data_IF_266628130980
#
_entry.id   IF_266628130980
#
_cell.length_a   1.000
_cell.length_b   1.000
_cell.length_c   1.000
_cell.angle_alpha   90.00
_cell.angle_beta   90.00
_cell.angle_gamma   90.00
#
_symmetry.space_group_name_H-M   'P 1'
#
loop_
_entity.id
_entity.type
_entity.pdbx_description
1 polymer ?
#
# COMPACT_ATOMS: atom_id res chain seq x y z
N UNK A 1 3.61 -13.27 17.17
CA UNK A 1 3.84 -12.46 18.42
C UNK A 1 2.70 -11.87 18.64
N UNK A 2 2.29 -11.86 20.09
CA UNK A 2 1.24 -11.43 20.51
C UNK A 2 0.90 -10.00 20.68
N UNK A 3 0.14 -9.57 19.92
CA UNK A 3 0.09 -8.07 20.13
C UNK A 3 -0.68 -7.48 21.20
N UNK A 4 -0.13 -6.20 22.38
CA UNK A 4 -0.97 -5.77 23.74
C UNK A 4 -0.79 -4.33 22.80
N UNK A 5 -2.27 -3.61 23.68
CA UNK A 5 -1.86 -2.41 23.79
C UNK A 5 -0.95 -1.81 23.65
N UNK A 6 -0.01 -1.86 24.70
CA UNK A 6 0.94 -1.12 25.21
C UNK A 6 1.97 -1.26 24.20
N UNK A 7 2.58 -2.36 23.44
CA UNK A 7 3.60 -2.81 22.47
C UNK A 7 3.22 -2.09 20.97
N UNK A 8 1.50 -1.82 20.95
CA UNK A 8 1.86 -1.25 19.62
C UNK A 8 1.70 0.25 19.88
N UNK A 9 0.91 0.96 20.97
CA UNK A 9 1.26 1.81 21.03
C UNK A 9 2.81 2.43 20.90
N UNK A 10 4.10 1.44 21.41
CA UNK A 10 5.11 2.14 21.53
C UNK A 10 5.56 1.99 20.03
N UNK A 11 4.96 1.28 19.16
CA UNK A 11 5.50 0.85 17.77
C UNK A 11 5.53 2.07 17.11
N UNK A 12 3.97 2.70 17.35
CA UNK A 12 3.13 3.67 17.03
C UNK A 12 3.93 4.68 17.10
N UNK A 13 4.36 5.52 18.19
CA UNK A 13 5.15 6.66 18.63
C UNK A 13 6.45 5.81 18.11
N UNK A 14 7.35 5.57 17.99
CA UNK A 14 8.69 5.46 17.33
C UNK A 14 8.63 5.57 16.08
N UNK A 15 7.58 5.21 15.00
CA UNK A 15 6.66 5.82 13.86
C UNK A 15 6.84 6.86 13.06
N UNK A 16 6.29 7.40 15.13
CA UNK A 16 5.73 8.88 14.58
C UNK A 16 6.61 10.16 14.54
N UNK A 17 8.27 9.29 15.63
CA UNK A 17 9.28 9.90 15.93
C UNK A 17 10.51 9.52 14.46
N UNK A 18 10.40 8.91 13.93
CA UNK A 18 11.26 8.43 12.81
C UNK A 18 11.13 8.54 11.99
N UNK A 19 9.70 8.21 11.17
CA UNK A 19 9.03 7.84 9.69
C UNK A 19 7.83 9.21 9.45
N UNK A 20 7.88 10.06 10.72
CA UNK A 20 7.24 11.31 11.15
C UNK A 20 4.92 10.81 10.92
N UNK A 21 4.93 9.76 10.48
CA UNK A 21 3.29 9.30 9.89
C UNK A 21 3.27 8.17 10.10
N UNK A 22 1.87 8.07 10.84
CA UNK A 22 1.40 6.41 11.37
C UNK A 22 0.06 6.21 9.65
N UNK A 23 -0.28 4.79 9.61
CA UNK A 23 -0.66 5.07 8.26
C UNK A 23 -1.64 3.59 8.53
N UNK A 24 -2.84 3.53 8.65
CA UNK A 24 -3.71 2.92 9.00
C UNK A 24 -4.54 1.84 7.55
N UNK A 25 -4.70 0.98 7.53
CA UNK A 25 -5.27 0.45 6.21
C UNK A 25 -6.91 -0.41 6.62
N UNK A 26 -8.15 0.51 6.27
CA UNK A 26 -9.32 0.00 6.23
C UNK A 26 -9.47 -1.55 5.36
N UNK A 27 -9.33 -2.71 5.46
CA UNK A 27 -9.14 -3.61 4.41
C UNK A 27 -11.06 -4.40 4.71
N UNK A 28 -10.99 -4.74 3.29
CA UNK A 28 -12.36 -6.13 3.50
C UNK A 28 -11.66 -7.31 2.89
N UNK A 29 -10.53 -7.82 2.87
CA UNK A 29 -10.03 -8.90 2.05
C UNK A 29 -9.12 -9.34 2.71
N UNK A 30 -8.24 -10.81 3.17
CA UNK A 30 -7.33 -10.75 3.15
C UNK A 30 -5.89 -10.36 2.11
N UNK A 31 -6.33 -10.48 0.96
CA UNK A 31 -5.05 -10.11 -0.23
C UNK A 31 -4.71 -8.58 0.29
N UNK A 32 -6.12 -7.61 0.19
CA UNK A 32 -5.61 -6.35 0.92
C UNK A 32 -5.12 -6.09 1.86
N UNK A 33 -5.55 -6.63 2.63
CA UNK A 33 -4.55 -6.59 4.38
C UNK A 33 -3.18 -7.22 4.54
N UNK A 34 -3.28 -7.97 3.76
CA UNK A 34 -1.49 -8.80 2.79
C UNK A 34 -0.62 -7.80 2.41
N UNK A 35 -0.61 -7.15 1.40
CA UNK A 35 -0.23 -6.32 0.46
C UNK A 35 -0.11 -4.77 1.29
N UNK A 36 -0.97 -4.83 2.06
CA UNK A 36 -0.90 -3.49 3.06
C UNK A 36 0.25 -3.62 4.26
N UNK A 37 0.12 -4.65 4.95
CA UNK A 37 0.95 -4.88 5.38
C UNK A 37 2.42 -4.89 5.04
N UNK A 38 2.91 -5.77 3.53
CA UNK A 38 3.88 -5.36 3.05
C UNK A 38 4.44 -4.07 2.37
N UNK A 39 3.48 -3.39 2.08
CA UNK A 39 3.59 -1.93 1.76
C UNK A 39 3.59 -0.81 2.91
N UNK A 40 3.87 -1.27 3.84
CA UNK A 40 4.37 -0.46 5.30
C UNK A 40 3.80 -0.25 6.01
N UNK A 41 1.99 -0.44 6.08
CA UNK A 41 1.02 -0.35 6.73
C UNK A 41 1.37 -0.46 8.63
N UNK A 42 0.70 0.17 9.15
CA UNK A 42 1.19 0.33 10.59
C UNK A 42 0.02 -0.74 11.57
N UNK A 43 -1.07 -0.48 10.46
CA UNK A 43 -2.74 -1.44 11.56
C UNK A 43 -3.59 -1.69 9.89
N UNK A 44 -4.54 -2.44 10.34
CA UNK A 44 -5.58 -2.99 9.64
C UNK A 44 -6.42 -2.38 10.46
N UNK A 45 -7.61 -1.73 9.82
CA UNK A 45 -8.81 -2.01 9.93
C UNK A 45 -10.36 -2.97 9.36
N UNK A 46 -10.72 -4.01 10.34
CA UNK A 46 -11.83 -4.45 9.62
C UNK A 46 -12.85 -3.74 9.70
N UNK A 47 -13.49 -3.27 8.59
CA UNK A 47 -15.01 -2.17 8.52
C UNK A 47 -15.77 -3.25 7.89
N UNK A 48 -16.69 -3.01 8.51
CA UNK A 48 -18.09 -3.86 7.41
C UNK A 48 -18.12 -3.29 5.93
N UNK A 49 -18.24 -1.53 5.71
CA UNK A 49 -18.01 -1.52 4.72
C UNK A 49 -16.31 -1.60 3.90
N UNK A 50 -15.32 -1.74 4.54
CA UNK A 50 -14.47 -2.66 3.62
C UNK A 50 -14.95 -3.73 2.96
N UNK A 51 -15.47 -4.45 3.44
CA UNK A 51 -16.30 -5.80 3.37
C UNK A 51 -17.13 -5.78 2.08
N UNK A 52 -17.93 -4.87 2.09
CA UNK A 52 -18.59 -3.82 1.16
C UNK A 52 -18.55 -3.57 -0.20
N UNK A 53 -17.05 -2.91 0.14
CA UNK A 53 -16.65 -2.13 -1.32
C UNK A 53 -15.62 -3.40 -1.76
N UNK A 54 -15.25 -4.42 -1.20
CA UNK A 54 -14.91 -5.81 -2.09
C UNK A 54 -15.91 -6.44 -2.82
N UNK A 55 -17.16 -6.50 -2.42
CA UNK A 55 -18.58 -7.27 -2.63
C UNK A 55 -18.87 -6.55 -4.33
N UNK A 56 -18.12 -5.27 -4.25
CA UNK A 56 -18.46 -4.17 -5.68
C UNK A 56 -19.74 -3.31 -4.95
N UNK A 57 -19.84 -3.65 -3.74
CA UNK A 57 -20.92 -2.84 -3.35
C UNK A 57 -20.76 -0.86 -2.42
N UNK A 58 -21.68 -0.30 -2.60
CA UNK A 58 -20.78 1.15 -1.61
C UNK A 58 -20.65 0.92 -0.30
N UNK A 59 -20.01 1.82 -0.05
CA UNK A 59 -19.60 2.05 1.96
C UNK A 59 -20.49 2.36 2.80
N UNK A 60 -21.60 2.95 2.20
CA UNK A 60 -22.93 3.31 2.46
C UNK A 60 -23.62 1.71 2.95
N UNK A 61 -23.51 0.82 2.18
CA UNK A 61 -24.14 -0.12 2.65
C UNK A 61 -23.70 -1.00 4.32
N UNK A 62 -22.92 -0.17 4.69
CA UNK A 62 -22.55 -0.57 6.05
C UNK A 62 -23.39 0.36 6.66
N UNK A 63 -24.56 1.09 6.57
CA UNK A 63 -25.42 1.93 7.11
C UNK A 63 -26.87 1.49 7.11
N UNK A 64 -27.03 0.36 5.87
CA UNK A 64 -28.28 0.13 5.89
C UNK A 64 -28.30 -1.62 6.24
N UNK A 65 -29.69 -2.05 6.54
CA UNK A 65 -30.33 -3.10 6.74
C UNK A 65 -29.71 -4.53 5.77
N UNK A 66 -28.69 -4.27 5.53
CA UNK A 66 -28.61 -5.07 4.34
C UNK A 66 -28.16 -6.52 4.89
N UNK A 67 -27.21 -6.35 5.93
CA UNK A 67 -26.27 -7.41 6.90
C UNK A 67 -26.13 -6.65 8.51
N UNK A 68 -25.80 -7.63 9.42
CA UNK A 68 -24.99 -7.38 10.61
C UNK A 68 -23.73 -7.07 10.44
N UNK A 69 -23.37 -5.82 11.05
CA UNK A 69 -22.11 -5.14 10.58
C UNK A 69 -21.53 -5.79 11.41
N UNK A 70 -21.74 -6.45 12.63
CA UNK A 70 -20.68 -7.16 13.90
C UNK A 70 -20.48 -8.45 13.11
N UNK A 71 -21.51 -9.05 13.20
CA UNK A 71 -21.20 -10.24 12.37
C UNK A 71 -20.65 -10.52 10.85
N UNK A 72 -20.71 -9.67 10.30
CA UNK A 72 -19.69 -9.38 9.13
C UNK A 72 -18.48 -9.13 8.94
N UNK A 73 -18.27 -8.53 10.13
CA UNK A 73 -16.88 -8.44 10.63
C UNK A 73 -16.20 -9.04 11.57
N UNK A 74 -17.02 -10.16 11.98
CA UNK A 74 -16.40 -11.45 12.80
C UNK A 74 -16.13 -11.84 11.79
N UNK A 75 -17.06 -12.39 10.77
CA UNK A 75 -16.46 -13.56 10.32
C UNK A 75 -15.35 -13.23 8.90
N UNK A 76 -15.57 -12.51 7.92
CA UNK A 76 -14.46 -12.16 7.15
C UNK A 76 -13.23 -11.45 7.88
N UNK A 77 -12.80 -10.96 8.96
CA UNK A 77 -11.98 -10.56 9.86
C UNK A 77 -11.30 -11.75 10.18
N UNK A 78 -11.94 -12.66 11.34
CA UNK A 78 -11.36 -13.78 11.56
C UNK A 78 -11.02 -15.26 10.28
N UNK A 79 -11.47 -15.06 9.59
CA UNK A 79 -11.09 -16.14 8.11
C UNK A 79 -10.21 -15.64 7.60
N UNK A 80 -9.77 -14.43 7.23
CA UNK A 80 -9.46 -14.28 6.10
C UNK A 80 -8.59 -12.96 6.20
N UNK A 81 -8.91 -12.10 7.77
CA UNK A 81 -7.40 -10.95 8.08
C UNK A 81 -6.47 -11.52 8.81
N UNK A 82 -6.85 -11.66 10.29
CA UNK A 82 -5.98 -12.44 11.01
C UNK A 82 -5.58 -13.55 10.82
N UNK A 83 -5.46 -14.59 9.44
CA UNK A 83 -4.73 -15.86 9.20
C UNK A 83 -3.76 -15.70 8.55
N UNK A 84 -3.58 -14.46 7.69
CA UNK A 84 -2.83 -13.81 6.35
C UNK A 84 -1.52 -12.62 7.66
N UNK A 85 -2.36 -12.26 8.41
CA UNK A 85 -1.64 -10.87 9.08
C UNK A 85 -0.04 -11.58 10.04
N UNK A 86 0.92 -11.13 9.84
CA UNK A 86 2.28 -11.54 11.02
C UNK A 86 2.95 -10.20 11.92
N UNK A 87 2.86 -9.31 11.45
CA UNK A 87 3.46 -8.25 11.98
C UNK A 87 2.91 -6.97 11.85
N UNK A 88 1.39 -6.86 11.39
CA UNK A 88 0.96 -5.54 11.91
C UNK A 88 -0.93 -5.92 12.97
N UNK A 89 -1.79 -5.50 13.68
CA UNK A 89 -2.49 -6.03 13.92
C UNK A 89 -3.60 -5.74 13.29
N UNK A 90 -4.72 -6.63 13.74
CA UNK A 90 -6.46 -5.83 13.15
C UNK A 90 -6.84 -5.35 14.45
N UNK A 91 -7.71 -4.19 13.89
CA UNK A 91 -8.35 -3.83 14.77
C UNK A 91 -9.85 -3.67 14.32
N UNK A 92 -10.89 -4.26 14.94
CA UNK A 92 -12.26 -4.84 14.78
C UNK A 92 -13.02 -3.33 14.71
N UNK A 93 -14.20 -2.92 13.66
CA UNK A 93 -14.87 -2.02 13.51
C UNK A 93 -16.21 -2.73 14.03
N UNK A 94 -16.52 -2.08 15.31
CA UNK A 94 -17.48 -2.34 16.21
C UNK A 94 -18.67 -1.50 15.95
N UNK A 95 -19.92 -1.97 15.40
CA UNK A 95 -21.34 -1.51 15.45
C UNK A 95 -21.93 -1.42 16.96
N UNK A 96 -21.32 -0.19 18.16
CA UNK A 96 -21.76 0.13 19.40
C UNK A 96 -22.99 0.11 19.58
N UNK A 97 -23.80 0.72 18.65
CA UNK A 97 -25.24 1.41 18.43
C UNK A 97 -26.47 0.27 18.22
N UNK A 98 -25.93 -1.43 17.63
CA UNK A 98 -26.72 -2.12 17.79
C UNK A 98 -27.31 -2.51 18.73
N UNK A 99 -28.86 -2.86 18.59
CA UNK A 99 -29.52 -2.58 19.91
C UNK A 99 -29.76 -4.17 20.09
N UNK A 100 -29.11 -4.98 19.40
CA UNK A 100 -29.11 -6.69 20.16
C UNK A 100 -27.73 -6.89 20.81
N UNK A 101 -26.81 -5.74 20.85
CA UNK A 101 -25.68 -6.26 21.51
C UNK A 101 -25.40 -5.87 23.13
N UNK A 102 -25.23 -7.04 23.30
CA UNK A 102 -24.58 -7.44 24.80
C UNK A 102 -23.22 -6.61 25.06
N UNK A 103 -22.94 -5.31 25.50
CA UNK A 103 -21.76 -4.61 24.44
C UNK A 103 -20.25 -5.10 25.20
N UNK A 104 -20.19 -4.83 26.67
CA UNK A 104 -19.18 -6.04 27.50
C UNK A 104 -18.46 -6.94 27.13
N UNK A 105 -19.87 -7.86 26.89
CA UNK A 105 -19.67 -9.82 26.27
C UNK A 105 -19.02 -9.50 25.01
N UNK A 106 -19.77 -8.64 24.13
CA UNK A 106 -18.96 -8.39 22.34
C UNK A 106 -17.88 -7.88 22.33
N UNK A 107 -17.48 -7.13 23.10
CA UNK A 107 -16.14 -6.80 23.37
C UNK A 107 -15.15 -7.87 23.61
N UNK A 108 -15.32 -8.30 25.02
CA UNK A 108 -14.97 -9.09 25.92
C UNK A 108 -14.09 -10.65 24.53
N UNK A 109 -15.71 -11.35 23.61
CA UNK A 109 -15.27 -11.74 22.23
C UNK A 109 -14.47 -11.57 21.81
N UNK A 110 -14.38 -10.08 21.09
CA UNK A 110 -13.71 -9.27 19.73
C UNK A 110 -11.99 -9.65 20.54
N UNK A 111 -11.49 -9.16 21.77
CA UNK A 111 -10.36 -9.85 22.51
C UNK A 111 -9.89 -11.62 22.63
N UNK A 112 -11.05 -12.40 22.56
CA UNK A 112 -10.77 -13.52 22.72
C UNK A 112 -10.48 -14.27 21.31
N UNK A 113 -11.08 -13.60 20.33
CA UNK A 113 -10.82 -14.10 18.56
C UNK A 113 -9.60 -13.69 18.34
N UNK A 114 -8.85 -12.67 18.87
CA UNK A 114 -7.36 -12.09 18.57
C UNK A 114 -7.45 -10.78 18.29
N UNK A 115 -8.27 -10.06 18.31
CA UNK A 115 -8.07 -8.79 17.87
C UNK A 115 -7.76 -8.11 19.00
N UNK A 116 -6.55 -6.89 18.83
CA UNK A 116 -6.51 -6.14 19.68
C UNK A 116 -6.92 -5.02 20.05
N UNK A 117 -7.88 -4.49 19.41
CA UNK A 117 -8.31 -3.82 19.38
C UNK A 117 -10.02 -3.24 18.70
N UNK A 118 -10.26 -1.69 18.86
CA UNK A 118 -11.75 -1.43 18.40
C UNK A 118 -11.76 -0.14 17.76
N UNK A 119 -12.71 -0.34 16.98
CA UNK A 119 -13.17 1.52 16.19
C UNK A 119 -14.63 1.42 16.21
N UNK A 120 -15.13 2.94 16.64
CA UNK A 120 -16.39 2.94 16.42
C UNK A 120 -17.03 2.69 15.01
N UNK A 121 -17.53 1.90 14.26
CA UNK A 121 -17.42 1.65 13.14
C UNK A 121 -18.84 0.69 12.47
N UNK A 122 -19.78 0.91 11.97
CA UNK A 122 -20.17 1.87 11.76
C UNK A 122 -20.54 2.98 12.58
N UNK A 123 -20.82 4.22 12.25
CA UNK A 123 -21.20 5.55 13.21
C UNK A 123 -21.76 6.06 12.96
N UNK A 124 -23.05 6.51 14.22
CA UNK A 124 -24.11 7.51 13.58
C UNK A 124 -23.46 8.67 13.55
N UNK A 125 -22.30 9.24 13.65
CA UNK A 125 -21.62 10.23 13.57
C UNK A 125 -21.48 10.69 12.56
N UNK A 126 -21.76 9.98 11.46
CA UNK A 126 -21.89 10.45 9.71
C UNK A 126 -23.32 10.58 9.48
N UNK A 127 -24.32 10.39 9.77
CA UNK A 127 -25.78 10.58 10.11
C UNK A 127 -26.17 11.39 10.58
N UNK A 128 -26.64 12.78 9.81
CA UNK A 128 -27.37 13.78 10.04
C UNK A 128 -28.74 14.29 9.72
N UNK A 129 -29.24 15.25 9.87
CA UNK A 129 -30.57 15.55 9.89
C UNK A 129 -31.74 15.41 10.65
N UNK A 130 -32.74 15.02 10.26
CA UNK A 130 -33.93 14.40 10.80
C UNK A 130 -34.01 13.28 11.67
N UNK A 131 -33.18 12.65 10.67
CA UNK A 131 -32.78 10.81 10.59
C UNK A 131 -31.85 10.99 11.58
N UNK A 132 -30.35 11.75 11.72
CA UNK A 132 -29.95 11.60 13.34
C UNK A 132 -30.52 12.10 14.89
N UNK A 133 -32.06 13.37 14.55
CA UNK A 133 -32.44 13.31 15.58
C UNK A 133 -33.35 12.17 16.21
N UNK A 134 -33.91 11.17 15.18
CA UNK A 134 -34.78 10.56 15.66
C UNK A 134 -33.82 9.30 15.80
N UNK A 135 -32.79 8.79 15.58
CA UNK A 135 -31.76 7.89 15.91
C UNK A 135 -31.44 8.43 17.34
N UNK A 136 -31.34 9.79 17.73
CA UNK A 136 -30.56 10.03 19.04
C UNK A 136 -32.03 10.10 20.07
N UNK A 137 -33.08 10.18 19.49
CA UNK A 137 -34.21 10.62 20.46
C UNK A 137 -34.77 8.40 20.71
N UNK A 138 -33.99 7.90 20.34
CA UNK A 138 -34.62 6.33 20.17
C UNK A 138 -33.26 5.54 20.86
N UNK A 139 -32.23 6.40 21.69
CA UNK A 139 -30.68 5.56 22.08
C UNK A 139 -30.02 5.14 20.85
N UNK A 140 -30.15 5.64 19.83
CA UNK A 140 -28.71 4.84 18.95
C UNK A 140 -27.86 6.23 18.72
N UNK A 141 -26.86 6.72 20.24
CA UNK A 141 -27.02 7.68 20.16
C UNK A 141 -25.30 7.77 20.04
N UNK A 142 -24.09 8.62 19.88
CA UNK A 142 -22.91 8.91 20.17
C UNK A 142 -22.26 8.26 20.71
N UNK A 143 -23.09 8.68 21.84
CA UNK A 143 -22.31 8.19 23.36
C UNK A 143 -22.65 6.92 23.80
N UNK A 144 -23.31 5.98 23.10
CA UNK A 144 -23.12 4.69 23.28
C UNK A 144 -21.76 4.12 22.14
N UNK A 145 -21.01 5.03 21.00
CA UNK A 145 -19.88 4.41 20.64
C UNK A 145 -18.61 5.16 21.65
N UNK A 146 -18.70 6.35 22.60
CA UNK A 146 -18.45 6.46 23.74
C UNK A 146 -17.98 5.57 24.59
N UNK A 147 -19.17 4.40 25.26
CA UNK A 147 -19.06 3.75 25.97
C UNK A 147 -18.29 2.67 25.97
N UNK A 148 -18.24 2.04 24.45
CA UNK A 148 -17.26 0.88 23.89
C UNK A 148 -16.33 1.36 23.88
N UNK A 149 -16.21 2.39 23.47
CA UNK A 149 -14.20 2.68 23.90
C UNK A 149 -13.85 2.70 25.36
N UNK A 150 -14.60 3.48 25.78
CA UNK A 150 -14.47 3.23 27.27
C UNK A 150 -14.12 1.73 27.61
N UNK A 151 -15.21 0.71 27.86
CA UNK A 151 -14.80 -0.50 27.97
C UNK A 151 -14.11 -0.83 27.52
N UNK A 152 -13.91 -0.99 25.78
CA UNK A 152 -12.14 -1.36 25.45
C UNK A 152 -10.74 -1.13 26.04
N UNK A 153 -11.09 0.11 26.48
CA UNK A 153 -9.82 0.87 26.77
C UNK A 153 -9.88 0.32 28.32
N UNK A 154 -10.64 0.01 29.69
CA UNK A 154 -10.47 -0.87 30.57
C UNK A 154 -9.92 -2.22 30.31
N UNK A 155 -10.83 -2.94 29.04
CA UNK A 155 -10.10 -4.15 28.51
C UNK A 155 -9.02 -4.28 27.79
N UNK A 156 -8.10 -3.25 28.16
CA UNK A 156 -6.82 -3.07 27.48
C UNK A 156 -6.57 -3.73 25.96
N UNK A 157 -8.03 -3.26 25.87
CA UNK A 157 -7.57 -3.50 23.92
C UNK A 157 -7.62 -1.60 23.51
N UNK A 158 -6.68 -1.80 22.32
CA UNK A 158 -6.48 -0.29 21.59
C UNK A 158 -7.71 -0.28 21.03
N UNK A 159 -7.68 1.47 20.51
CA UNK A 159 -8.84 1.71 20.36
C UNK A 159 -8.50 2.91 19.55
N UNK A 160 -9.45 3.26 18.51
CA UNK A 160 -9.30 4.28 17.17
C UNK A 160 -10.82 4.67 17.32
N UNK A 161 -10.72 5.87 17.64
CA UNK A 161 -11.82 6.88 17.41
C UNK A 161 -12.40 7.71 16.37
N UNK A 162 -13.18 7.53 16.09
CA UNK A 162 -13.83 8.20 14.78
C UNK A 162 -14.57 9.29 15.43
N UNK A 163 -14.39 10.58 15.06
CA UNK A 163 -14.98 11.61 15.60
C UNK A 163 -15.04 12.74 14.22
N UNK A 164 -16.36 13.35 14.57
CA UNK A 164 -16.45 14.42 13.77
C UNK A 164 -17.18 15.91 14.51
N UNK A 165 -17.11 16.29 15.23
CA UNK A 165 -16.53 17.42 15.78
C UNK A 165 -15.72 17.86 17.25
N UNK A 166 -15.19 18.67 17.97
CA UNK A 166 -14.80 18.93 19.27
C UNK A 166 -15.23 17.97 20.39
N UNK A 167 -16.49 18.54 20.78
CA UNK A 167 -17.18 17.62 21.54
C UNK A 167 -16.93 15.90 21.70
N UNK A 168 -16.88 15.62 20.55
CA UNK A 168 -16.82 13.86 20.39
C UNK A 168 -15.50 13.89 20.20
N UNK A 169 -14.66 14.43 20.12
CA UNK A 169 -13.26 13.96 20.57
C UNK A 169 -12.63 14.07 22.09
N UNK A 170 -13.57 15.16 22.56
CA UNK A 170 -13.54 15.26 24.10
C UNK A 170 -13.71 14.05 24.90
N UNK A 171 -14.91 13.55 24.74
CA UNK A 171 -15.73 12.92 25.19
C UNK A 171 -15.10 10.99 24.73
N UNK A 172 -14.49 10.89 23.44
CA UNK A 172 -13.71 9.75 23.52
C UNK A 172 -12.22 9.78 24.07
N UNK A 173 -11.65 11.28 24.06
CA UNK A 173 -10.33 11.40 24.95
C UNK A 173 -10.35 10.83 26.58
N UNK A 174 -11.88 11.44 27.20
CA UNK A 174 -12.39 10.78 28.50
C UNK A 174 -12.56 9.47 28.59
N UNK A 175 -13.02 8.83 27.10
CA UNK A 175 -13.48 7.09 27.81
C UNK A 175 -11.91 6.66 27.36
N UNK A 176 -10.44 7.31 27.03
CA UNK A 176 -9.38 6.16 26.78
C UNK A 176 -8.75 6.32 25.66
N UNK A 177 -9.50 6.82 24.53
CA UNK A 177 -8.98 6.98 23.06
C UNK A 177 -7.80 6.98 22.90
N UNK A 178 -6.98 5.91 22.24
CA UNK A 178 -5.38 5.79 21.98
C UNK A 178 -5.49 6.57 20.43
N UNK A 179 -6.29 6.29 19.57
CA UNK A 179 -6.27 7.89 18.39
C UNK A 179 -7.46 8.46 19.04
N UNK A 180 -7.50 9.38 18.38
CA UNK A 180 -8.86 10.30 17.81
C UNK A 180 -8.19 10.67 16.32
N UNK A 181 -9.59 9.82 15.68
CA UNK A 181 -9.68 10.20 14.01
C UNK A 181 -10.59 10.77 13.73
N UNK A 182 -9.89 12.18 13.12
CA UNK A 182 -11.27 12.95 12.59
C UNK A 182 -11.17 12.17 11.05
N UNK A 183 -12.80 12.08 11.30
CA UNK A 183 -13.74 11.20 9.92
C UNK A 183 -13.88 12.35 9.22
N UNK A 184 -13.50 12.95 7.97
CA UNK A 184 -13.48 14.02 6.97
C UNK A 184 -14.86 13.31 5.98
N UNK A 185 -16.08 12.60 6.74
CA UNK A 185 -16.82 12.02 5.24
C UNK A 185 -16.65 11.18 4.57
N UNK A 186 -17.42 10.70 3.80
CA UNK A 186 -17.56 9.82 2.64
C UNK A 186 -16.33 10.03 1.32
N UNK A 187 -14.60 9.15 1.24
CA UNK A 187 -14.19 9.64 0.40
C UNK A 187 -14.50 9.49 -1.02
N UNK A 188 -14.27 10.68 -1.94
CA UNK A 188 -14.85 10.91 -3.15
C UNK A 188 -14.16 10.17 -4.37
N UNK A 189 -14.39 9.50 -5.44
CA UNK A 189 -13.58 8.68 -6.28
C UNK A 189 -14.23 7.41 -6.95
N UNK A 190 -13.97 6.91 -7.69
CA UNK A 190 -13.99 5.14 -8.20
C UNK A 190 -15.41 5.29 -8.83
N UNK A 191 -15.86 4.55 -9.70
CA UNK A 191 -16.98 4.66 -10.06
C UNK A 191 -18.26 4.35 -9.29
N UNK A 192 -18.21 4.32 -8.44
CA UNK A 192 -19.33 4.25 -7.14
C UNK A 192 -19.03 5.17 -6.02
N UNK A 193 -18.38 6.57 -5.89
CA UNK A 193 -17.79 6.80 -4.76
C UNK A 193 -18.94 8.15 -4.89
N UNK A 194 -18.83 8.82 -3.04
CA UNK A 194 -19.80 9.88 -3.02
C UNK A 194 -19.09 11.03 -3.90
N UNK A 195 -20.29 12.16 -3.98
CA UNK A 195 -19.89 13.08 -4.49
C UNK A 195 -19.27 14.07 -3.99
N UNK A 196 -18.44 15.11 -4.62
CA UNK A 196 -17.53 15.97 -3.41
C UNK A 196 -18.05 17.09 -2.75
N UNK A 197 -18.57 16.87 -1.53
CA UNK A 197 -18.82 17.66 -0.68
C UNK A 197 -18.07 19.00 0.08
N UNK A 198 -17.31 18.42 0.28
CA UNK A 198 -16.06 19.35 1.06
C UNK A 198 -14.74 19.75 0.94
N UNK A 199 -13.77 20.58 0.63
CA UNK A 199 -12.47 20.98 0.40
C UNK A 199 -11.83 20.51 1.17
N UNK A 200 -10.49 20.31 0.42
CA UNK A 200 -9.63 19.67 1.07
C UNK A 200 -8.76 20.68 2.26
N UNK A 201 -8.85 22.09 1.81
CA UNK A 201 -8.90 23.07 2.63
C UNK A 201 -9.89 22.94 3.94
N UNK A 202 -10.89 23.23 3.66
CA UNK A 202 -12.10 22.95 4.68
C UNK A 202 -11.94 21.71 5.72
N UNK A 203 -11.79 20.55 5.19
CA UNK A 203 -11.19 19.31 5.72
C UNK A 203 -9.85 19.86 6.67
N UNK A 204 -8.81 20.38 6.13
CA UNK A 204 -7.62 20.39 6.61
C UNK A 204 -7.78 21.47 8.23
N UNK A 205 -8.88 22.49 8.00
CA UNK A 205 -9.40 23.61 9.13
C UNK A 205 -10.50 22.56 10.44
N UNK A 206 -10.94 21.83 9.73
CA UNK A 206 -12.25 20.69 10.84
C UNK A 206 -11.04 20.13 11.49
N UNK A 207 -9.94 19.18 10.97
CA UNK A 207 -9.38 18.49 11.66
C UNK A 207 -8.68 19.05 12.68
N UNK A 208 -8.11 20.48 12.43
CA UNK A 208 -6.92 21.41 13.20
C UNK A 208 -7.82 22.17 14.51
N UNK A 209 -9.11 21.97 14.18
CA UNK A 209 -9.92 23.01 15.11
C UNK A 209 -10.21 21.93 16.24
N UNK A 210 -10.65 20.50 15.60
CA UNK A 210 -10.80 19.49 16.74
C UNK A 210 -9.87 19.29 17.83
N UNK A 211 -8.37 18.85 16.63
CA UNK A 211 -7.16 18.70 17.22
C UNK A 211 -6.71 20.02 18.48
N UNK A 212 -7.16 21.18 18.24
CA UNK A 212 -6.56 22.15 19.64
C UNK A 212 -6.97 21.57 20.56
N UNK A 213 -8.78 21.26 20.77
CA UNK A 213 -9.12 20.20 22.41
C UNK A 213 -8.38 18.62 22.86
N UNK A 214 -7.47 18.55 21.67
CA UNK A 214 -6.70 16.91 22.10
C UNK A 214 -5.63 17.54 22.62
N UNK A 215 -5.27 18.70 22.06
CA UNK A 215 -3.65 18.86 22.22
C UNK A 215 -3.92 19.71 23.88
N UNK A 216 -5.15 20.24 24.14
CA UNK A 216 -5.27 21.04 25.99
C UNK A 216 -5.40 19.92 26.68
N UNK A 217 -6.54 18.93 26.22
CA UNK A 217 -6.57 17.30 27.05
C UNK A 217 -5.48 16.41 27.48
N UNK A 218 -4.89 16.38 26.41
CA UNK A 218 -4.26 15.24 26.04
C UNK A 218 -3.28 15.57 24.97
N UNK A 219 -2.05 16.09 25.19
CA UNK A 219 -1.37 16.46 24.08
C UNK A 219 -0.26 15.28 23.30
N UNK A 220 -0.25 13.92 23.73
CA UNK A 220 -0.11 12.52 23.58
C UNK A 220 -0.46 11.77 22.91
N UNK A 221 -1.76 12.33 22.24
CA UNK A 221 -2.78 11.47 21.92
C UNK A 221 -2.48 11.44 20.38
N UNK A 222 -2.80 10.28 19.36
CA UNK A 222 -2.38 9.72 18.13
C UNK A 222 -3.22 10.47 17.83
N UNK A 223 -3.09 11.76 16.46
CA UNK A 223 -4.15 12.28 15.73
C UNK A 223 -4.03 11.75 14.70
N UNK A 224 -5.20 11.54 14.09
CA UNK A 224 -5.14 11.07 12.75
C UNK A 224 -6.45 11.26 11.75
N UNK A 225 -6.49 11.02 10.05
CA UNK A 225 -7.78 12.06 9.59
C UNK A 225 -7.68 10.73 8.66
N UNK A 226 -8.97 10.59 8.43
CA UNK A 226 -10.28 9.45 7.54
C UNK A 226 -10.81 9.50 6.94
N UNK A 227 -10.66 9.06 4.95
CA UNK A 227 -11.56 9.78 4.57
C UNK A 227 -11.78 11.05 3.59
N UNK A 228 -12.76 11.48 3.38
CA UNK A 228 -13.51 12.60 2.90
C UNK A 228 -12.83 13.33 1.71
N UNK A 229 -12.42 14.25 1.07
CA UNK A 229 -11.71 14.42 0.33
C UNK A 229 -9.97 14.33 -0.27
N UNK A 230 -9.30 13.08 0.83
CA UNK A 230 -8.10 12.71 0.63
C UNK A 230 -7.73 11.36 -0.20
N UNK A 231 -7.11 11.70 -1.54
CA UNK A 231 -7.40 10.34 -1.82
C UNK A 231 -5.87 10.39 -2.61
N UNK A 232 -5.32 11.09 -2.27
CA UNK A 232 -3.83 10.84 -3.15
C UNK A 232 -2.23 10.90 -1.96
N UNK A 233 -1.63 10.64 -2.42
CA UNK A 233 -0.39 11.19 -1.10
C UNK A 233 -0.23 12.43 -1.60
N UNK A 234 -0.56 13.93 -2.23
CA UNK A 234 -0.40 14.81 -2.21
C UNK A 234 -1.62 15.45 -1.38
N UNK A 235 -2.53 15.11 -1.40
CA UNK A 235 -3.84 15.67 -0.40
C UNK A 235 -3.74 15.01 1.10
N UNK A 236 -2.84 13.97 1.55
CA UNK A 236 -2.44 13.49 2.86
C UNK A 236 -1.21 14.31 3.10
N UNK A 237 -0.35 15.00 2.42
CA UNK A 237 0.99 15.65 2.44
C UNK A 237 0.46 17.08 2.86
N UNK A 238 -0.47 17.27 2.39
CA UNK A 238 -1.30 19.09 2.20
C UNK A 238 -1.90 18.74 3.58
N UNK A 239 -2.55 17.54 4.18
CA UNK A 239 -3.19 17.44 5.68
C UNK A 239 -2.23 17.13 6.27
N UNK A 240 -0.82 17.03 6.43
CA UNK A 240 0.18 16.95 7.69
C UNK A 240 0.88 18.40 7.39
N UNK A 241 1.12 19.24 6.57
CA UNK A 241 1.64 20.73 6.65
C UNK A 241 1.43 21.57 7.27
N UNK A 242 2.12 21.94 8.17
CA UNK A 242 1.97 22.97 9.42
C UNK A 242 1.47 22.26 10.41
N UNK A 243 0.43 20.86 10.56
CA UNK A 243 -0.18 20.78 11.54
C UNK A 243 0.12 19.77 13.12
N UNK A 244 -0.24 19.12 13.48
CA UNK A 244 -0.20 17.97 14.43
C UNK A 244 -0.80 16.52 14.04
N UNK A 245 -0.61 16.56 13.00
CA UNK A 245 -1.41 15.71 12.59
C UNK A 245 -0.65 14.07 12.28
N UNK A 246 -0.53 13.56 12.89
CA UNK A 246 0.53 12.54 13.41
C UNK A 246 0.30 11.37 12.00
N UNK A 247 -1.05 10.60 11.10
CA UNK A 247 -0.94 9.82 10.21
C UNK A 247 -2.46 10.19 9.69
N UNK A 248 -2.36 8.95 8.84
CA UNK A 248 -3.95 8.83 7.96
C UNK A 248 -3.75 7.68 7.78
N UNK A 249 -5.64 7.20 8.05
CA UNK A 249 -6.38 5.93 7.77
C UNK A 249 -7.03 6.08 6.56
N UNK A 250 -6.93 4.88 5.39
CA UNK A 250 -7.48 4.88 4.35
C UNK A 250 -7.91 3.84 4.28
N UNK A 251 -9.15 3.69 3.35
CA UNK A 251 -9.89 2.51 3.02
C UNK A 251 -9.97 2.02 1.52
N UNK A 252 -10.97 2.69 0.81
CA UNK A 252 -11.24 2.64 -0.39
C UNK A 252 -9.74 3.55 -1.59
N UNK A 253 -8.72 4.10 -0.94
CA UNK A 253 -7.76 4.95 -1.27
C UNK A 253 -6.73 3.74 -1.50
N UNK A 254 -6.66 2.94 -0.81
CA UNK A 254 -5.78 1.50 -0.89
C UNK A 254 -6.15 0.33 -1.30
N UNK A 255 -7.77 0.32 -1.39
CA UNK A 255 -8.42 -1.62 -1.78
C UNK A 255 -8.84 -0.42 -3.34
N UNK A 256 -10.38 -0.11 -3.12
CA UNK A 256 -10.88 -0.09 -3.96
C UNK A 256 -10.69 0.57 -5.28
N UNK A 257 -9.85 2.03 -4.97
CA UNK A 257 -9.67 2.95 -6.64
C UNK A 257 -8.46 1.84 -7.12
N UNK A 258 -7.62 1.37 -5.96
CA UNK A 258 -6.62 0.74 -7.26
C UNK A 258 -6.92 -0.59 -8.09
N UNK A 259 -8.09 -1.37 -7.40
CA UNK A 259 -8.52 -2.63 -7.54
C UNK A 259 -9.25 -2.67 -8.81
N UNK A 260 -9.83 -1.10 -8.36
CA UNK A 260 -11.11 -1.07 -10.51
C UNK A 260 -10.41 -0.32 -11.35
N UNK A 261 -9.10 0.12 -11.38
CA UNK A 261 -8.81 0.99 -12.11
C UNK A 261 -7.60 -0.30 -12.87
N UNK A 262 -6.46 -1.49 -11.64
CA UNK A 262 -6.02 -2.49 -12.53
C UNK A 262 -6.45 -3.61 -12.88
N UNK A 263 -7.69 -3.95 -12.31
CA UNK A 263 -8.88 -5.27 -12.83
C UNK A 263 -9.18 -4.72 -14.47
N UNK A 264 -9.47 -3.46 -14.55
CA UNK A 264 -10.46 -3.11 -15.42
C UNK A 264 -9.43 -2.77 -16.56
N UNK A 265 -8.25 -2.17 -16.51
CA UNK A 265 -6.55 -1.58 -17.60
C UNK A 265 -6.16 -3.15 -18.25
N UNK A 266 -6.21 -4.18 -16.65
CA UNK A 266 -5.83 -5.45 -16.96
C UNK A 266 -6.30 -6.46 -18.11
N UNK A 267 -7.46 -6.26 -17.52
CA UNK A 267 -8.68 -7.14 -18.54
C UNK A 267 -8.56 -6.16 -19.71
N UNK A 268 -8.91 -5.62 -19.71
CA UNK A 268 -8.40 -4.66 -20.85
C UNK A 268 -7.76 -4.80 -22.56
N UNK A 269 -6.32 -4.69 -21.92
CA UNK A 269 -4.83 -5.55 -22.36
C UNK A 269 -5.05 -6.76 -22.73
N UNK A 270 -5.79 -7.68 -22.24
CA UNK A 270 -6.00 -8.86 -22.72
C UNK A 270 -6.63 -9.21 -23.89
N UNK A 271 -7.69 -8.32 -23.76
CA UNK A 271 -8.87 -7.89 -24.67
C UNK A 271 -8.19 -7.42 -26.26
N UNK A 272 -7.33 -6.19 -26.13
CA UNK A 272 -6.40 -5.33 -26.83
C UNK A 272 -4.89 -5.76 -27.25
N UNK A 273 -5.08 -7.49 -27.35
CA UNK A 273 -3.79 -8.09 -28.15
C UNK A 273 -3.71 -7.96 -29.41
N UNK A 274 -4.73 -7.57 -30.31
CA UNK A 274 -4.35 -7.42 -31.39
C UNK A 274 -3.28 -6.16 -32.02
N UNK A 275 -3.11 -5.03 -30.85
CA UNK A 275 -2.04 -4.16 -30.86
C UNK A 275 -0.79 -4.30 -30.46
N UNK A 276 -0.47 -5.41 -30.21
CA UNK A 276 0.62 -5.96 -29.55
C UNK A 276 1.79 -6.19 -30.34
N UNK A 277 2.64 -5.25 -30.64
CA UNK A 277 3.57 -5.69 -31.27
C UNK A 277 4.76 -7.09 -31.14
N UNK A 278 4.40 -7.99 -31.29
CA UNK A 278 5.89 -8.62 -31.22
C UNK A 278 7.48 -8.30 -30.89
N UNK A 279 7.95 -8.53 -29.76
CA UNK A 279 9.24 -7.87 -30.65
C UNK A 279 9.49 -8.76 -30.94
N UNK A 280 10.78 -8.17 -32.65
CA UNK A 280 11.28 -9.52 -33.02
C UNK A 280 11.89 -10.68 -32.41
N UNK A 281 12.12 -10.55 -31.43
CA UNK A 281 12.63 -12.05 -30.44
C UNK A 281 11.81 -12.23 -30.23
N UNK A 282 10.64 -12.46 -29.84
CA UNK A 282 9.67 -13.14 -29.44
C UNK A 282 8.83 -13.74 -30.75
N UNK A 283 8.86 -13.01 -31.75
CA UNK A 283 8.23 -13.10 -33.11
C UNK A 283 9.46 -14.53 -33.38
N UNK A 284 10.36 -14.69 -33.67
CA UNK A 284 11.44 -15.49 -33.91
C UNK A 284 11.18 -17.00 -32.65
N UNK A 285 11.01 -17.08 -31.27
CA UNK A 285 10.84 -17.51 -30.71
C UNK A 285 9.37 -18.39 -31.23
N UNK A 286 8.21 -18.05 -31.50
CA UNK A 286 7.09 -18.48 -32.28
C UNK A 286 7.34 -19.70 -33.06
N UNK A 287 8.05 -18.74 -34.01
CA UNK A 287 8.22 -19.05 -35.23
C UNK A 287 8.50 -20.50 -35.63
N UNK A 288 9.58 -20.78 -34.62
CA UNK A 288 10.36 -22.01 -34.41
C UNK A 288 11.54 -21.62 -34.85
N UNK A 289 13.35 -21.73 -33.95
CA UNK A 289 14.13 -22.03 -34.63
C UNK A 289 14.75 -22.49 -35.33
N UNK A 290 15.12 -22.51 -37.05
CA UNK A 290 15.16 -23.34 -37.51
C UNK A 290 17.16 -23.89 -37.97
N UNK A 291 18.18 -22.67 -37.19
CA UNK A 291 19.62 -23.40 -36.95
C UNK A 291 20.34 -22.36 -36.25
N UNK A 292 21.13 -22.95 -35.96
CA UNK A 292 22.37 -22.07 -35.14
C UNK A 292 22.09 -21.13 -35.01
N UNK A 293 22.13 -20.18 -35.85
CA UNK A 293 22.63 -18.76 -36.06
C UNK A 293 21.19 -17.99 -35.48
N UNK A 294 19.46 -18.37 -35.96
CA UNK A 294 18.46 -18.37 -35.09
C UNK A 294 18.48 -17.50 -33.40
N UNK A 295 19.24 -18.86 -32.77
CA UNK A 295 19.55 -19.08 -31.42
C UNK A 295 20.35 -17.94 -30.91
N UNK A 296 21.02 -17.88 -32.15
CA UNK A 296 22.81 -17.20 -31.58
C UNK A 296 22.25 -15.60 -31.79
N UNK A 297 21.99 -15.43 -32.78
CA UNK A 297 20.57 -13.70 -33.22
C UNK A 297 19.74 -13.47 -32.39
N UNK A 298 18.81 -13.99 -31.86
CA UNK A 298 17.94 -14.19 -30.46
C UNK A 298 18.99 -13.62 -29.38
N UNK A 299 19.67 -14.29 -29.02
CA UNK A 299 20.77 -14.49 -27.63
C UNK A 299 21.46 -13.09 -27.42
N UNK A 300 22.42 -12.14 -29.04
CA UNK A 300 22.57 -10.74 -29.19
C UNK A 300 21.00 -9.88 -28.88
N UNK A 301 20.05 -10.16 -29.45
CA UNK A 301 19.38 -9.46 -29.53
C UNK A 301 18.52 -9.22 -28.17
N UNK A 302 18.60 -10.37 -27.10
CA UNK A 302 17.69 -10.22 -25.48
C UNK A 302 19.31 -9.52 -24.89
N UNK A 303 20.65 -9.94 -25.33
CA UNK A 303 21.43 -9.13 -24.81
C UNK A 303 21.28 -7.72 -25.10
N UNK A 304 21.00 -7.18 -26.04
CA UNK A 304 21.19 -5.35 -26.74
C UNK A 304 19.91 -4.56 -26.05
N UNK A 305 18.52 -5.49 -25.42
CA UNK A 305 17.28 -5.14 -25.21
C UNK A 305 17.93 -5.11 -23.57
N UNK A 306 18.40 -6.21 -22.70
CA UNK A 306 18.34 -6.54 -21.47
C UNK A 306 19.62 -5.82 -20.64
N UNK A 307 20.98 -5.47 -21.55
CA UNK A 307 21.96 -5.54 -21.13
C UNK A 307 22.33 -4.69 -19.53
N UNK A 308 21.23 -3.75 -19.22
CA UNK A 308 21.07 -2.96 -18.14
C UNK A 308 20.87 -3.89 -16.72
N UNK A 309 20.15 -5.11 -17.30
CA UNK A 309 20.03 -6.00 -15.84
C UNK A 309 20.87 -7.19 -15.75
N UNK A 310 21.18 -7.55 -14.62
CA UNK A 310 21.34 -8.71 -14.43
C UNK A 310 20.73 -10.16 -14.62
N UNK A 311 22.04 -10.23 -16.21
CA UNK A 311 21.28 -11.26 -16.74
C UNK A 311 22.26 -12.60 -17.04
N UNK A 312 21.75 -13.91 -16.76
CA UNK A 312 22.67 -14.99 -16.88
C UNK A 312 22.39 -15.88 -17.85
N UNK A 313 23.18 -16.32 -18.45
CA UNK A 313 23.30 -17.95 -19.33
C UNK A 313 22.15 -18.85 -19.13
N UNK A 314 21.49 -19.15 -18.06
CA UNK A 314 20.71 -20.02 -17.61
C UNK A 314 19.46 -19.32 -17.59
N UNK A 315 18.93 -17.71 -17.36
CA UNK A 315 17.58 -17.44 -17.58
C UNK A 315 17.59 -17.17 -19.26
N UNK A 316 18.45 -17.45 -20.20
CA UNK A 316 18.27 -17.74 -21.98
C UNK A 316 18.31 -18.97 -21.93
N UNK A 317 18.47 -19.86 -21.85
CA UNK A 317 18.80 -21.14 -21.43
C UNK A 317 17.40 -21.40 -21.46
N UNK A 318 16.56 -21.38 -20.28
CA UNK A 318 15.19 -21.31 -19.87
C UNK A 318 14.28 -20.64 -20.75
N UNK A 319 14.85 -19.38 -21.28
CA UNK A 319 13.44 -18.79 -22.35
C UNK A 319 13.32 -19.57 -23.65
N UNK A 320 14.87 -20.77 -24.12
CA UNK A 320 14.69 -20.94 -25.34
C UNK A 320 14.89 -22.75 -25.15
N UNK A 321 14.38 -22.81 -23.89
CA UNK A 321 13.77 -24.54 -23.41
C UNK A 321 15.10 -25.06 -23.90
N UNK A 322 16.17 -24.66 -23.63
CA UNK A 322 17.85 -25.63 -24.15
C UNK A 322 18.45 -25.75 -22.63
N UNK A 323 19.42 -26.64 -22.74
CA UNK A 323 20.34 -27.06 -21.77
C UNK A 323 21.74 -25.62 -21.60
N UNK A 324 21.99 -25.14 -20.43
CA UNK A 324 22.90 -24.15 -20.28
C UNK A 324 23.73 -24.43 -21.01
N UNK A 325 24.77 -25.57 -20.88
CA UNK A 325 25.80 -26.24 -21.39
C UNK A 325 25.99 -25.97 -22.66
N UNK A 326 24.82 -26.38 -23.41
CA UNK A 326 24.44 -26.30 -25.10
C UNK A 326 24.58 -24.75 -25.54
N UNK A 327 23.53 -24.25 -25.07
CA UNK A 327 23.83 -22.33 -25.48
C UNK A 327 25.69 -22.37 -24.63
N UNK A 328 25.85 -22.22 -24.00
CA UNK A 328 27.39 -21.96 -23.54
C UNK A 328 28.35 -22.53 -25.29
N UNK A 329 28.12 -23.62 -25.03
CA UNK A 329 28.76 -24.12 -26.45
C UNK A 329 28.31 -23.48 -27.76
N UNK A 330 27.32 -23.18 -28.02
CA UNK A 330 26.48 -22.64 -29.28
C UNK A 330 27.19 -21.28 -29.70
N UNK A 331 27.00 -20.56 -28.90
CA UNK A 331 27.26 -18.89 -28.33
C UNK A 331 28.47 -18.78 -28.48
N UNK A 332 29.67 -19.81 -28.05
CA UNK A 332 30.99 -19.78 -27.93
C UNK A 332 31.81 -20.17 -28.97
N UNK A 333 31.05 -21.19 -30.26
CA UNK A 333 31.28 -21.78 -31.53
C UNK A 333 31.11 -20.42 -32.47
N UNK A 334 29.82 -20.07 -32.41
CA UNK A 334 29.29 -18.87 -33.38
C UNK A 334 29.78 -17.49 -32.97
N UNK A 335 29.80 -17.07 -31.86
CA UNK A 335 30.56 -15.99 -31.64
C UNK A 335 31.68 -15.69 -31.27
N UNK A 336 32.58 -16.65 -31.13
CA UNK A 336 34.20 -16.80 -31.27
C UNK A 336 34.71 -16.35 -29.63
N UNK A 337 33.31 -15.69 -28.48
CA UNK A 337 33.83 -15.39 -27.24
C UNK A 337 32.65 -15.83 -26.09
N UNK A 338 32.97 -15.98 -24.76
CA UNK A 338 32.01 -16.53 -23.96
C UNK A 338 30.95 -15.60 -24.33
N UNK A 339 29.50 -15.79 -23.32
CA UNK A 339 28.38 -15.01 -23.61
C UNK A 339 29.03 -13.99 -22.07
N UNK A 340 29.82 -14.16 -21.45
CA UNK A 340 30.32 -13.25 -19.91
C UNK A 340 30.94 -12.41 -20.61
N UNK A 341 32.06 -12.96 -21.43
CA UNK A 341 33.12 -11.94 -22.30
C UNK A 341 31.95 -10.90 -23.32
N UNK A 342 31.49 -11.24 -23.75
CA UNK A 342 30.13 -10.42 -25.34
C UNK A 342 29.38 -9.51 -24.47
N UNK A 343 28.79 -9.83 -22.96
CA UNK A 343 28.09 -8.99 -22.23
C UNK A 343 28.88 -8.08 -21.72
N UNK A 344 30.15 -8.00 -21.15
CA UNK A 344 30.89 -7.00 -20.94
C UNK A 344 31.46 -6.25 -21.97
N UNK A 345 31.77 -6.66 -22.93
CA UNK A 345 32.14 -5.75 -23.85
C UNK A 345 31.19 -4.64 -24.60
N UNK A 346 29.63 -5.45 -24.64
CA UNK A 346 28.38 -4.98 -24.77
C UNK A 346 28.26 -3.68 -24.24
N UNK A 347 28.21 -4.13 -22.72
CA UNK A 347 27.95 -2.77 -21.89
C UNK A 347 29.37 -1.64 -21.91
N UNK A 348 30.36 -2.35 -22.27
CA UNK A 348 31.64 -1.05 -22.33
C UNK A 348 31.74 -0.79 -23.40
N UNK A 349 31.17 -1.05 -24.56
CA UNK A 349 31.12 -0.20 -25.60
C UNK A 349 29.83 0.77 -25.59
N UNK A 350 28.42 0.84 -25.09
CA UNK A 350 27.44 1.43 -24.92
C UNK A 350 27.90 2.96 -23.72
N UNK A 351 28.82 2.38 -22.54
CA UNK A 351 29.35 3.41 -21.75
C UNK A 351 30.29 4.21 -22.58
N UNK A 352 31.09 3.95 -23.33
CA UNK A 352 31.94 4.12 -24.23
C UNK A 352 31.01 5.66 -25.20
N UNK A 353 29.97 4.86 -26.09
CA UNK A 353 29.06 5.84 -26.38
C UNK A 353 28.42 7.18 -25.83
N UNK A 354 27.78 6.64 -24.81
CA UNK A 354 27.64 6.94 -23.55
C UNK A 354 28.00 8.36 -22.92
N UNK A 355 29.88 8.37 -22.94
CA UNK A 355 30.34 9.31 -22.49
C UNK A 355 30.78 10.22 -23.66
N UNK A 356 31.01 9.69 -24.76
CA UNK A 356 31.46 10.95 -25.85
C UNK A 356 29.82 11.42 -26.45
N UNK A 357 28.85 10.70 -26.01
CA UNK A 357 27.68 11.69 -26.34
C UNK A 357 26.84 12.38 -25.49
N UNK A 358 26.79 12.02 -23.96
CA UNK A 358 26.20 12.44 -22.72
C UNK A 358 26.86 13.00 -21.64
N UNK A 359 26.79 14.44 -21.10
CA UNK A 359 27.32 15.12 -19.97
C UNK A 359 26.78 14.44 -18.70
N UNK A 360 27.55 13.03 -18.26
CA UNK A 360 26.78 12.73 -17.26
C UNK A 360 27.84 12.06 -16.83
N UNK A 361 27.54 11.94 -15.53
CA UNK A 361 28.85 11.68 -14.35
C UNK A 361 29.19 9.87 -14.73
N UNK A 362 30.28 9.61 -14.46
CA UNK A 362 30.80 8.43 -14.69
C UNK A 362 29.98 7.00 -14.00
N UNK A 363 29.90 7.57 -12.35
CA UNK A 363 29.36 6.42 -11.74
C UNK A 363 27.71 6.53 -12.16
N UNK A 364 27.04 7.47 -12.95
CA UNK A 364 25.53 7.31 -13.53
C UNK A 364 25.57 6.47 -15.18
N UNK A 365 26.74 6.73 -15.62
CA UNK A 365 26.94 5.56 -17.01
C UNK A 365 27.14 4.37 -16.63
N UNK A 366 27.96 4.21 -15.57
CA UNK A 366 28.28 2.72 -14.94
C UNK A 366 27.39 2.24 -14.57
N UNK A 367 25.81 2.85 -13.72
CA UNK A 367 24.52 2.36 -13.58
C UNK A 367 23.59 2.20 -15.00
N UNK A 368 23.96 2.67 -15.69
CA UNK A 368 22.95 2.87 -16.95
C UNK A 368 23.50 2.04 -17.59
N UNK A 369 24.71 1.12 -17.80
CA UNK A 369 25.08 0.28 -18.45
C UNK A 369 25.09 -1.36 -17.51
N UNK A 370 24.53 -1.37 -16.40
CA UNK A 370 24.19 -2.60 -15.73
C UNK A 370 25.39 -2.62 -14.76
N UNK A 371 26.24 -2.00 -14.22
CA UNK A 371 26.76 -2.02 -12.95
C UNK A 371 26.26 -1.62 -11.83
N UNK A 372 26.16 -1.78 -11.08
CA UNK A 372 25.55 -1.61 -9.25
C UNK A 372 26.41 -0.84 -8.66
N UNK A 373 28.19 -0.70 -8.92
CA UNK A 373 28.95 -0.53 -8.45
C UNK A 373 29.98 0.20 -9.64
N UNK A 374 30.13 1.52 -9.38
CA UNK A 374 31.33 2.05 -10.08
C UNK A 374 32.84 1.80 -10.16
N UNK A 375 33.17 1.10 -8.97
CA UNK A 375 34.32 0.46 -8.70
C UNK A 375 34.49 -0.76 -9.13
N UNK A 376 33.31 -1.48 -9.59
CA UNK A 376 33.73 -2.99 -10.11
C UNK A 376 33.86 -2.40 -11.47
N UNK A 377 32.32 -1.07 -12.63
CA UNK A 377 32.56 -0.88 -13.67
C UNK A 377 34.18 -0.47 -13.96
N UNK A 378 34.87 0.43 -13.27
CA UNK A 378 36.13 1.16 -13.29
C UNK A 378 36.78 0.05 -13.33
N UNK A 379 37.39 -1.14 -12.43
CA UNK A 379 38.26 -2.77 -12.60
C UNK A 379 38.03 -2.95 -13.91
N UNK A 380 37.23 -3.24 -14.58
CA UNK A 380 36.50 -3.60 -15.58
C UNK A 380 37.30 -3.27 -17.03
N UNK A 381 36.79 -2.04 -16.83
CA UNK A 381 36.83 -0.76 -18.03
C UNK A 381 38.31 -0.52 -18.05
N UNK A 382 38.97 -0.57 -17.00
CA UNK A 382 40.79 -0.67 -17.00
C UNK A 382 41.29 -1.81 -17.58
N UNK A 383 40.93 -2.89 -17.28
CA UNK A 383 41.03 -4.55 -17.42
C UNK A 383 40.79 -4.68 -18.73
N UNK A 384 40.04 -3.97 -19.47
CA UNK A 384 39.28 -4.26 -21.30
C UNK A 384 40.00 -3.43 -22.06
N UNK A 385 40.13 -2.00 -21.85
CA UNK A 385 40.72 -0.81 -22.62
C UNK A 385 41.99 -0.51 -21.90
N UNK A 386 42.78 -0.86 -21.06
CA UNK A 386 43.97 -0.41 -20.49
C UNK A 386 44.09 1.08 -19.49
N UNK A 387 43.16 1.75 -19.71
CA UNK A 387 42.58 2.89 -18.92
C UNK A 387 42.22 3.01 -17.80
N UNK A 388 41.67 4.21 -17.04
CA UNK A 388 40.48 4.25 -16.41
C UNK A 388 39.27 4.74 -17.08
N UNK A 389 38.23 4.92 -17.12
CA UNK A 389 37.25 5.20 -17.52
C UNK A 389 37.34 7.03 -17.50
N UNK A 390 37.76 7.36 -16.64
CA UNK A 390 38.22 8.96 -16.40
C UNK A 390 39.54 9.62 -17.04
N UNK A 391 40.25 9.26 -17.48
CA UNK A 391 41.44 8.72 -18.28
C UNK A 391 41.13 8.28 -19.45
N UNK A 392 40.00 7.50 -20.10
CA UNK A 392 39.56 7.23 -21.44
C UNK A 392 38.65 8.54 -21.83
N UNK A 393 38.17 9.26 -21.31
CA UNK A 393 37.25 10.79 -21.28
C UNK A 393 38.33 11.98 -22.12
N UNK A 394 39.40 11.96 -21.02
CA UNK A 394 40.15 13.22 -21.34
C UNK A 394 40.84 13.01 -22.72
N UNK A 395 41.48 11.91 -22.95
CA UNK A 395 41.92 11.51 -24.65
C UNK A 395 40.82 11.38 -25.51
#
# INVERSE_FOLDING_TARGET
MVYNKWRLLEKLNQQIKTNKHVIGVAAGSGLTAKYAEQGGADFILALCSGRFRQMGVSSLAGFTACASSNELVMDFASKELLPVMSKIPVIFGLFATDPMLHMEDYISRIKQYGFIGINNYPTVGLIDGQFREALESQDITFSREVEAIRIANQLDLFTVAFVFNQSQAIDMLHAGADIICVHLGLTTGGVLGAKQIQSLQSAKKLAVDIFRACNELNPNVIKMVYGGPVNSPIDVQFMYDGTGINGYIGGSVFERIPAEQVIKNTTKSFKETFNIQYEASIQKIMEGFANKEDYVEFIKDYISNHYMEEITLSDIANILNLSRTYVSTLFKEEVGVSFVDYLINFRLNRAIEMMHTERLPLARIAEMVGYANYVQFSKIFKKRKGVSPSRFLKE
#
